data_IF_871679464359
#
_entry.id   IF_871679464359
#
_cell.length_a   1.000
_cell.length_b   1.000
_cell.length_c   1.000
_cell.angle_alpha   90.00
_cell.angle_beta   90.00
_cell.angle_gamma   90.00
#
_symmetry.space_group_name_H-M   'P 1'
#
loop_
_entity.id
_entity.type
_entity.pdbx_description
1 polymer ?
#
# COMPACT_ATOMS: atom_id res chain seq x y z
N UNK A 1 85.82 -3.51 -62.76
CA UNK A 1 85.27 -2.60 -61.87
C UNK A 1 85.03 -4.09 -60.34
N UNK A 2 85.46 -3.34 -59.61
CA UNK A 2 85.12 -4.29 -58.27
C UNK A 2 84.72 -3.92 -57.33
N UNK A 3 83.33 -4.83 -57.34
CA UNK A 3 82.46 -4.64 -56.05
C UNK A 3 82.82 -5.40 -54.54
N UNK A 4 82.44 -4.35 -53.12
CA UNK A 4 83.51 -4.17 -52.19
C UNK A 4 82.88 -5.18 -51.35
N UNK A 5 83.27 -6.38 -50.79
CA UNK A 5 82.75 -7.02 -50.11
C UNK A 5 82.34 -6.71 -48.16
N UNK A 6 80.52 -7.45 -47.98
CA UNK A 6 80.38 -6.88 -46.72
C UNK A 6 80.77 -7.77 -45.81
N UNK A 7 81.10 -7.03 -44.66
CA UNK A 7 81.35 -8.13 -43.39
C UNK A 7 80.05 -8.81 -43.01
N UNK A 8 80.34 -10.03 -42.29
CA UNK A 8 79.05 -10.47 -41.67
C UNK A 8 79.00 -10.22 -39.93
N UNK A 9 77.98 -9.67 -39.62
CA UNK A 9 78.00 -8.94 -38.22
C UNK A 9 77.05 -11.01 -37.78
N UNK A 10 77.49 -10.84 -36.58
CA UNK A 10 77.15 -11.98 -35.54
C UNK A 10 76.10 -11.82 -35.02
N UNK A 11 75.11 -12.76 -35.12
CA UNK A 11 73.71 -12.13 -33.79
C UNK A 11 73.93 -12.37 -32.39
N UNK A 12 73.80 -11.30 -31.62
CA UNK A 12 73.58 -10.93 -30.02
C UNK A 12 72.17 -11.94 -30.08
N UNK A 13 72.81 -13.12 -29.45
CA UNK A 13 71.13 -13.61 -28.72
C UNK A 13 70.93 -12.66 -27.66
N UNK A 14 70.06 -11.87 -27.42
CA UNK A 14 69.28 -11.20 -26.14
C UNK A 14 68.17 -12.28 -26.06
N UNK A 15 68.70 -12.72 -24.55
CA UNK A 15 67.63 -13.79 -24.09
C UNK A 15 66.79 -12.99 -23.10
N UNK A 16 65.63 -12.95 -23.78
CA UNK A 16 64.14 -12.45 -23.27
C UNK A 16 63.37 -13.02 -21.97
N UNK A 17 63.95 -12.41 -20.90
CA UNK A 17 63.44 -13.18 -19.49
C UNK A 17 62.10 -12.94 -19.31
N UNK A 18 60.90 -14.03 -20.09
CA UNK A 18 59.71 -14.15 -19.31
C UNK A 18 59.39 -13.82 -17.90
N UNK A 19 59.02 -12.87 -17.14
CA UNK A 19 58.47 -12.67 -16.19
C UNK A 19 56.86 -13.23 -15.89
N UNK A 20 57.36 -14.98 -16.15
CA UNK A 20 55.23 -15.02 -15.89
C UNK A 20 55.29 -14.43 -14.38
N UNK A 21 54.62 -13.15 -14.03
CA UNK A 21 53.68 -12.62 -12.92
C UNK A 21 52.27 -13.70 -13.02
N UNK A 22 52.50 -14.37 -12.27
CA UNK A 22 51.27 -15.46 -11.61
C UNK A 22 50.54 -14.37 -11.27
N UNK A 23 49.54 -14.14 -12.04
CA UNK A 23 48.01 -13.81 -11.63
C UNK A 23 47.55 -14.28 -11.16
N UNK A 24 47.84 -14.00 -9.18
CA UNK A 24 46.57 -14.77 -8.41
C UNK A 24 45.09 -14.33 -8.70
N UNK A 25 44.57 -14.81 -9.46
CA UNK A 25 42.88 -14.71 -9.63
C UNK A 25 42.25 -14.65 -8.04
N UNK A 26 42.70 -13.49 -7.61
CA UNK A 26 41.58 -12.99 -6.23
C UNK A 26 40.09 -14.08 -6.34
N UNK A 27 39.69 -14.79 -6.15
CA UNK A 27 38.60 -15.82 -6.34
C UNK A 27 37.89 -14.37 -5.16
N UNK A 28 36.96 -13.72 -5.27
CA UNK A 28 36.35 -13.12 -4.59
C UNK A 28 35.66 -14.13 -3.36
N UNK A 29 35.81 -13.14 -1.64
CA UNK A 29 35.85 -14.09 -0.78
C UNK A 29 34.61 -14.47 -0.58
N UNK A 30 33.90 -15.29 -0.55
CA UNK A 30 32.31 -15.93 -0.20
C UNK A 30 31.95 -15.38 0.87
N UNK A 31 30.74 -14.70 0.07
CA UNK A 31 29.89 -13.80 1.40
C UNK A 31 29.77 -14.68 2.43
N UNK A 32 29.36 -14.47 3.58
CA UNK A 32 28.72 -14.82 4.81
C UNK A 32 27.41 -15.19 4.89
N UNK A 33 26.60 -15.28 5.53
CA UNK A 33 25.23 -15.66 5.45
C UNK A 33 24.43 -14.05 5.96
N UNK A 34 24.87 -13.51 6.96
CA UNK A 34 24.27 -12.27 7.18
C UNK A 34 24.77 -10.97 5.67
N UNK A 35 25.96 -10.66 5.27
CA UNK A 35 26.16 -10.25 3.99
C UNK A 35 25.52 -10.32 2.76
N UNK A 36 25.37 -12.04 2.48
CA UNK A 36 24.66 -12.45 1.59
C UNK A 36 23.17 -12.14 1.63
N UNK A 37 22.22 -11.92 2.97
CA UNK A 37 20.88 -11.24 3.30
C UNK A 37 20.88 -9.81 3.52
N UNK A 38 21.96 -9.30 3.36
CA UNK A 38 22.10 -7.66 2.95
C UNK A 38 22.04 -7.79 1.84
N UNK A 39 22.60 -8.30 1.08
CA UNK A 39 23.11 -8.10 -0.28
C UNK A 39 21.40 -8.26 -1.33
N UNK A 40 21.20 -9.39 -0.99
CA UNK A 40 19.54 -9.82 -1.09
C UNK A 40 18.77 -8.93 -0.74
N UNK A 41 18.05 -8.04 0.58
CA UNK A 41 17.58 -7.16 0.70
C UNK A 41 18.01 -6.16 0.06
N UNK A 42 19.01 -5.51 -0.21
CA UNK A 42 18.82 -3.71 -1.17
C UNK A 42 19.16 -4.20 -2.29
N UNK A 43 19.08 -4.99 -2.70
CA UNK A 43 19.11 -5.63 -4.29
C UNK A 43 17.74 -5.73 -4.59
N UNK A 44 16.95 -6.66 -3.78
CA UNK A 44 15.29 -6.63 -4.02
C UNK A 44 15.01 -5.57 -3.93
N UNK A 45 15.34 -4.38 -3.19
CA UNK A 45 14.61 -2.78 -3.17
C UNK A 45 15.08 -1.89 -4.36
N UNK A 46 16.60 -2.12 -4.33
CA UNK A 46 16.94 -1.64 -5.82
C UNK A 46 15.93 -2.14 -6.87
N UNK A 47 15.57 -3.41 -7.70
CA UNK A 47 15.16 -3.53 -8.86
C UNK A 47 13.68 -3.40 -7.92
N UNK A 48 13.12 -3.28 -7.20
CA UNK A 48 11.43 -3.66 -7.11
C UNK A 48 10.62 -2.51 -6.31
N UNK A 49 11.55 -1.54 -5.80
CA UNK A 49 11.21 -0.18 -5.06
C UNK A 49 10.58 0.95 -5.69
N UNK A 50 9.12 1.64 -5.76
CA UNK A 50 8.55 2.01 -6.67
C UNK A 50 9.03 3.87 -6.65
N UNK A 51 9.12 3.76 -5.35
CA UNK A 51 9.28 5.55 -4.53
C UNK A 51 10.72 5.60 -4.29
N UNK A 52 11.57 5.69 -4.54
CA UNK A 52 12.90 5.97 -4.29
C UNK A 52 12.83 7.55 -4.51
N UNK A 53 12.40 8.31 -6.23
CA UNK A 53 11.98 9.72 -6.39
C UNK A 53 11.37 10.42 -5.19
N UNK A 54 10.01 9.92 -4.95
CA UNK A 54 9.41 10.69 -4.51
C UNK A 54 9.31 10.90 -3.08
N UNK A 55 10.37 10.07 -2.41
CA UNK A 55 11.03 9.98 -0.98
C UNK A 55 12.49 10.57 -1.34
N UNK A 56 12.61 10.96 -1.93
CA UNK A 56 14.05 11.48 -2.14
C UNK A 56 14.97 11.05 -1.41
N UNK A 57 15.09 9.63 -1.40
CA UNK A 57 16.19 8.57 -0.98
C UNK A 57 17.18 8.50 -2.07
N UNK A 58 18.35 8.37 -1.92
CA UNK A 58 19.66 7.68 -2.47
C UNK A 58 19.99 6.27 -1.77
N UNK A 59 19.66 4.92 -2.60
CA UNK A 59 19.55 4.01 -2.10
C UNK A 59 21.16 3.14 -2.84
N UNK A 60 21.86 3.81 -3.65
CA UNK A 60 23.43 3.77 -3.80
C UNK A 60 24.01 4.42 -2.40
N UNK A 61 23.77 5.51 -1.96
CA UNK A 61 24.32 6.11 -1.18
C UNK A 61 23.66 5.33 0.31
N UNK A 62 22.79 5.09 0.53
CA UNK A 62 21.90 4.01 1.56
C UNK A 62 23.16 2.69 1.66
N UNK A 63 23.15 2.25 0.32
CA UNK A 63 24.42 0.64 0.30
C UNK A 63 25.79 1.43 0.89
N UNK A 64 26.49 2.32 0.38
CA UNK A 64 27.79 2.95 0.81
C UNK A 64 27.56 3.34 2.33
N UNK A 65 26.26 3.64 2.98
CA UNK A 65 26.46 4.04 4.07
C UNK A 65 26.58 2.74 5.25
N UNK A 66 25.79 1.59 4.74
CA UNK A 66 25.39 0.65 5.56
C UNK A 66 26.05 -0.60 5.40
N UNK A 67 27.03 -0.94 3.99
CA UNK A 67 27.76 -2.64 3.30
C UNK A 67 28.68 -2.38 4.23
N UNK A 68 29.57 -1.56 4.77
CA UNK A 68 30.69 -1.31 5.58
C UNK A 68 30.26 -2.04 6.80
N UNK A 69 29.56 -1.97 7.54
CA UNK A 69 29.00 -2.67 8.97
C UNK A 69 28.39 -3.92 9.11
N UNK A 70 28.30 -4.45 7.79
CA UNK A 70 27.79 -6.17 7.82
C UNK A 70 28.85 -7.02 7.34
N UNK A 71 29.09 -7.88 8.36
CA UNK A 71 30.79 -8.65 8.34
C UNK A 71 29.94 -10.02 8.75
N UNK A 72 30.89 -10.91 8.37
CA UNK A 72 30.60 -12.64 9.11
C UNK A 72 30.35 -12.47 10.86
N UNK A 73 30.54 -11.49 11.31
CA UNK A 73 30.29 -11.45 12.75
C UNK A 73 29.05 -10.89 12.95
N UNK A 74 28.29 -10.03 12.36
CA UNK A 74 27.25 -9.16 12.23
C UNK A 74 25.76 -10.30 12.79
N UNK A 75 24.99 -10.45 14.03
CA UNK A 75 24.20 -10.92 14.52
C UNK A 75 22.81 -10.64 13.83
N UNK A 76 21.92 -11.71 13.77
CA UNK A 76 20.65 -11.74 13.21
C UNK A 76 19.91 -10.18 13.69
N UNK A 77 20.43 -9.88 15.15
CA UNK A 77 19.81 -8.49 15.18
C UNK A 77 20.41 -7.28 14.92
N UNK A 78 21.53 -7.06 15.15
CA UNK A 78 22.13 -6.30 14.63
C UNK A 78 21.60 -6.33 12.90
N UNK A 79 21.75 -7.18 11.97
CA UNK A 79 21.29 -7.12 10.91
C UNK A 79 19.53 -6.51 10.37
N UNK A 80 18.74 -6.70 11.43
CA UNK A 80 17.03 -6.20 11.06
C UNK A 80 17.45 -5.26 11.44
N UNK A 81 18.58 -4.57 13.02
CA UNK A 81 17.93 -3.54 12.92
C UNK A 81 18.94 -2.26 12.04
N UNK A 82 19.98 -2.81 11.45
CA UNK A 82 20.68 -2.18 10.10
C UNK A 82 19.74 -2.22 8.92
N UNK A 83 18.75 -3.16 8.59
CA UNK A 83 17.69 -2.96 7.44
C UNK A 83 16.70 -2.75 7.82
N UNK A 84 15.80 -2.63 9.07
CA UNK A 84 14.94 -1.06 9.96
C UNK A 84 15.56 0.55 9.47
N UNK A 85 16.65 0.43 9.47
CA UNK A 85 17.11 1.69 9.49
C UNK A 85 17.33 2.04 8.15
N UNK A 86 17.51 1.31 6.91
CA UNK A 86 17.98 1.73 5.43
C UNK A 86 16.47 2.12 5.05
N UNK A 87 15.83 1.35 5.72
CA UNK A 87 14.05 1.83 4.96
C UNK A 87 13.52 2.92 5.45
N UNK A 88 13.75 3.10 6.90
CA UNK A 88 12.87 4.09 7.53
C UNK A 88 12.83 5.70 6.95
N UNK A 89 13.92 6.19 6.20
CA UNK A 89 13.35 7.25 5.22
C UNK A 89 12.58 7.05 4.45
N UNK A 90 12.06 6.13 3.90
CA UNK A 90 11.49 5.86 2.41
C UNK A 90 9.38 6.08 3.38
N UNK A 91 9.30 6.06 4.36
CA UNK A 91 8.30 6.52 5.07
C UNK A 91 7.14 5.86 4.28
N UNK A 92 7.18 4.23 4.61
CA UNK A 92 6.19 3.72 3.26
C UNK A 92 5.12 2.47 4.09
N UNK A 93 4.15 3.25 4.42
CA UNK A 93 3.23 1.97 5.26
C UNK A 93 3.21 0.50 4.75
N UNK A 94 3.44 0.19 3.46
CA UNK A 94 3.27 -0.96 3.12
C UNK A 94 5.16 -1.82 3.57
N UNK A 95 5.94 -1.42 3.84
CA UNK A 95 7.32 -1.67 4.11
C UNK A 95 7.10 -2.44 5.57
N UNK A 96 6.82 -3.69 5.95
CA UNK A 96 7.45 -4.84 6.54
C UNK A 96 8.44 -5.63 6.90
N UNK A 97 8.62 -5.51 7.83
CA UNK A 97 9.75 -6.80 7.89
C UNK A 97 9.45 -7.53 9.39
N UNK A 98 9.21 -9.15 8.73
CA UNK A 98 8.59 -9.70 10.20
C UNK A 98 9.75 -11.00 9.80
N UNK A 99 9.70 -12.10 11.16
CA UNK A 99 10.45 -12.98 11.14
C UNK A 99 9.01 -14.05 12.22
N UNK A 100 8.90 -15.16 11.34
CA UNK A 100 7.35 -15.74 10.97
C UNK A 100 5.80 -14.85 11.60
N UNK A 101 5.51 -15.06 12.76
CA UNK A 101 4.96 -14.08 13.06
C UNK A 101 4.77 -12.70 13.68
N UNK A 102 6.26 -12.38 14.06
CA UNK A 102 6.62 -11.43 14.95
C UNK A 102 7.30 -10.10 13.85
N UNK A 103 6.43 -9.15 14.15
CA UNK A 103 6.64 -7.98 13.02
C UNK A 103 8.14 -7.21 13.95
N UNK A 104 8.87 -7.60 13.35
CA UNK A 104 10.56 -6.72 13.77
C UNK A 104 10.52 -4.84 13.23
N UNK A 105 9.61 -4.76 12.33
CA UNK A 105 9.97 -2.99 11.88
C UNK A 105 8.05 -3.35 10.79
N UNK A 106 7.40 -2.03 11.08
CA UNK A 106 6.42 -1.45 10.17
C UNK A 106 6.78 0.01 10.18
N UNK A 107 6.88 0.08 8.55
CA UNK A 107 6.85 1.27 8.18
C UNK A 107 5.53 2.45 8.46
N UNK A 108 5.96 3.47 7.82
CA UNK A 108 4.20 4.52 9.02
C UNK A 108 4.48 5.52 7.51
N UNK A 109 2.91 5.68 6.94
CA UNK A 109 2.86 6.79 5.87
C UNK A 109 3.05 7.78 6.10
N UNK A 110 3.62 8.79 5.12
CA UNK A 110 3.61 10.00 5.41
C UNK A 110 2.17 10.65 5.93
N UNK A 111 0.80 10.90 5.55
CA UNK A 111 -0.33 10.98 5.90
C UNK A 111 -0.83 10.13 6.85
N UNK A 112 -0.88 10.18 8.32
CA UNK A 112 -0.83 9.78 9.38
C UNK A 112 -2.12 10.59 10.64
N UNK A 113 -2.72 11.29 10.08
CA UNK A 113 -3.13 12.06 10.89
C UNK A 113 -4.19 11.57 11.84
N UNK A 114 -5.18 10.45 10.78
CA UNK A 114 -6.14 9.83 12.09
C UNK A 114 -5.26 8.87 12.54
N UNK A 115 -4.59 8.10 12.51
CA UNK A 115 -4.11 7.60 13.72
C UNK A 115 -2.91 8.21 14.29
N UNK A 116 -2.70 9.12 14.30
CA UNK A 116 -1.78 9.84 15.28
C UNK A 116 -2.52 11.01 16.47
N UNK A 117 -4.50 11.20 15.77
CA UNK A 117 -5.10 12.36 16.89
C UNK A 117 -5.86 11.21 17.19
N UNK A 118 -6.16 10.32 16.79
CA UNK A 118 -7.64 9.22 16.99
C UNK A 118 -7.38 8.34 17.51
N UNK A 119 -5.88 7.62 17.62
CA UNK A 119 -5.92 6.11 17.72
C UNK A 119 -5.93 5.95 19.19
N UNK A 120 -5.86 6.33 19.97
CA UNK A 120 -6.08 6.03 22.06
C UNK A 120 -7.57 6.48 21.67
N UNK A 121 -8.36 7.05 21.19
CA UNK A 121 -9.63 7.38 21.76
C UNK A 121 -10.66 7.07 20.28
N UNK A 122 -10.44 5.75 19.70
CA UNK A 122 -11.01 5.41 18.41
C UNK A 122 -12.78 5.24 19.26
N UNK A 123 -12.99 4.01 20.02
CA UNK A 123 -14.24 4.18 20.56
C UNK A 123 -14.93 5.53 20.55
N UNK A 124 -14.62 6.03 21.12
CA UNK A 124 -15.27 7.50 21.24
C UNK A 124 -15.59 8.05 19.34
N UNK A 125 -14.72 7.86 19.05
CA UNK A 125 -14.64 8.79 17.74
C UNK A 125 -16.23 7.61 17.03
N UNK A 126 -15.87 6.62 16.81
CA UNK A 126 -16.65 5.65 16.30
C UNK A 126 -18.47 5.76 16.87
N UNK A 127 -18.04 5.81 18.32
CA UNK A 127 -19.37 6.56 19.44
C UNK A 127 -20.56 7.52 19.03
N UNK A 128 -19.37 8.46 18.75
CA UNK A 128 -19.93 10.28 18.44
C UNK A 128 -20.44 9.91 16.82
N UNK A 129 -19.66 9.16 15.81
CA UNK A 129 -20.59 9.05 15.17
C UNK A 129 -21.96 8.52 14.76
N UNK A 130 -22.11 7.31 15.82
CA UNK A 130 -23.36 6.65 15.73
C UNK A 130 -24.29 7.18 16.62
N UNK A 131 -23.82 8.19 17.60
CA UNK A 131 -24.73 8.78 18.18
C UNK A 131 -25.19 10.40 17.16
N UNK A 132 -24.57 10.99 16.00
CA UNK A 132 -25.11 11.74 15.33
C UNK A 132 -25.58 11.07 14.36
N UNK A 133 -25.57 10.07 14.09
CA UNK A 133 -26.78 8.94 13.03
C UNK A 133 -27.75 8.93 13.92
N UNK A 134 -27.97 8.57 15.12
CA UNK A 134 -29.47 8.24 15.88
C UNK A 134 -29.66 9.86 16.38
N UNK A 135 -29.32 11.00 16.37
CA UNK A 135 -29.82 12.82 16.70
C UNK A 135 -30.32 12.65 14.88
N UNK A 136 -29.92 11.71 13.92
CA UNK A 136 -30.52 12.54 12.42
C UNK A 136 -31.65 11.49 12.43
N UNK A 137 -32.22 10.65 13.25
CA UNK A 137 -33.08 9.19 12.64
C UNK A 137 -32.90 8.28 12.15
N UNK A 138 -31.81 8.20 12.54
CA UNK A 138 -31.24 6.36 12.09
C UNK A 138 -31.24 5.72 13.39
N UNK A 139 -31.72 4.56 12.99
CA UNK A 139 -31.76 3.38 14.06
C UNK A 139 -30.23 3.32 14.36
N UNK A 140 -30.33 2.06 16.01
CA UNK A 140 -28.87 1.77 16.32
C UNK A 140 -28.34 1.18 15.44
N UNK A 141 -27.24 1.44 14.83
CA UNK A 141 -25.94 1.05 14.17
C UNK A 141 -25.46 0.00 14.67
N UNK A 142 -25.92 -1.21 14.13
CA UNK A 142 -25.63 -2.80 14.51
C UNK A 142 -24.32 -3.33 13.49
N UNK A 143 -23.36 -3.69 13.94
CA UNK A 143 -22.17 -4.73 13.21
C UNK A 143 -22.29 -5.91 12.70
N UNK A 144 -22.23 -6.25 11.72
CA UNK A 144 -21.96 -7.39 10.72
C UNK A 144 -20.50 -8.30 10.67
N UNK A 145 -20.41 -9.70 10.82
CA UNK A 145 -19.44 -10.29 10.32
C UNK A 145 -18.07 -9.93 11.70
N UNK A 146 -17.09 -11.32 11.45
CA UNK A 146 -16.35 -11.29 12.31
C UNK A 146 -15.26 -10.06 12.81
N UNK A 147 -14.76 -10.06 14.17
CA UNK A 147 -14.91 -8.99 15.18
C UNK A 147 -13.06 -9.29 15.08
N UNK A 148 -12.09 -8.66 14.48
CA UNK A 148 -10.54 -8.01 15.01
C UNK A 148 -10.68 -6.80 15.50
N UNK A 149 -9.97 -7.45 16.78
CA UNK A 149 -9.12 -6.12 17.40
C UNK A 149 -10.76 -6.37 18.39
N UNK A 150 -11.29 -4.28 18.02
CA UNK A 150 -11.73 -3.89 18.94
C UNK A 150 -13.58 -3.80 17.65
N UNK A 151 -13.44 -4.07 16.45
CA UNK A 151 -14.16 -3.62 15.21
C UNK A 151 -14.42 -4.54 14.51
N UNK A 152 -15.91 -5.21 14.14
CA UNK A 152 -16.37 -5.94 13.20
C UNK A 152 -16.09 -5.37 12.13
N UNK A 153 -16.54 -6.06 10.70
CA UNK A 153 -16.03 -5.99 9.46
C UNK A 153 -16.97 -4.61 9.03
N UNK A 154 -18.72 -4.97 8.86
CA UNK A 154 -19.26 -4.15 8.43
C UNK A 154 -20.40 -3.67 9.72
N UNK A 155 -20.69 -2.15 9.72
CA UNK A 155 -21.56 -2.02 10.66
C UNK A 155 -22.76 -1.29 9.74
N UNK A 156 -23.72 -1.36 9.77
CA UNK A 156 -25.04 -0.57 9.04
C UNK A 156 -26.06 -0.38 10.04
N UNK A 157 -26.70 0.83 9.20
CA UNK A 157 -28.01 1.51 9.76
C UNK A 157 -28.81 2.20 8.62
N UNK A 158 -30.18 2.37 8.99
CA UNK A 158 -30.84 2.96 7.98
C UNK A 158 -31.61 3.95 8.92
N UNK A 159 -32.14 5.66 8.33
CA UNK A 159 -32.78 6.36 8.56
C UNK A 159 -34.37 6.43 8.59
N UNK A 160 -35.32 6.46 8.88
CA UNK A 160 -36.11 7.02 8.72
C UNK A 160 -37.07 7.56 7.47
N UNK A 161 -36.05 8.32 7.32
CA UNK A 161 -35.57 9.25 5.92
C UNK A 161 -35.73 8.44 4.40
N UNK A 162 -35.33 7.33 4.57
CA UNK A 162 -35.09 6.19 3.82
C UNK A 162 -33.51 6.21 3.34
N UNK A 163 -32.42 6.79 3.87
CA UNK A 163 -30.98 6.76 3.67
C UNK A 163 -30.26 5.43 4.30
N UNK A 164 -29.46 4.93 3.80
CA UNK A 164 -28.72 3.90 4.25
C UNK A 164 -27.27 4.25 5.03
N UNK A 165 -26.44 3.72 6.07
CA UNK A 165 -25.54 3.55 6.43
C UNK A 165 -24.53 2.85 6.33
N UNK A 166 -23.94 2.52 5.77
CA UNK A 166 -22.79 1.44 5.93
C UNK A 166 -21.34 1.75 6.56
N UNK A 167 -21.07 1.01 7.10
CA UNK A 167 -19.20 1.36 7.54
C UNK A 167 -18.65 0.16 7.15
N UNK A 168 -17.49 0.09 6.41
CA UNK A 168 -16.54 -1.02 6.21
C UNK A 168 -15.32 -0.80 7.25
N UNK A 169 -14.90 -1.30 8.33
CA UNK A 169 -13.93 -1.19 9.31
C UNK A 169 -12.49 -1.35 8.19
N UNK A 170 -12.95 -2.52 7.39
CA UNK A 170 -11.55 -3.22 6.90
C UNK A 170 -12.09 -3.92 5.26
N UNK A 171 -10.94 -4.20 4.56
CA UNK A 171 -11.06 -5.27 3.32
C UNK A 171 -11.16 -6.37 3.45
N UNK A 172 -10.87 -7.15 4.83
CA UNK A 172 -10.92 -8.30 4.54
C UNK A 172 -12.12 -8.89 6.03
N UNK A 173 -12.47 -10.14 5.98
CA UNK A 173 -13.20 -10.72 6.79
C UNK A 173 -12.84 -11.27 8.03
N UNK A 174 -11.76 -11.78 7.51
CA UNK A 174 -10.55 -12.25 8.86
C UNK A 174 -9.05 -12.37 8.66
N UNK A 175 -8.45 -12.19 9.87
CA UNK A 175 -6.94 -11.93 9.72
C UNK A 175 -6.42 -13.34 8.80
N UNK A 176 -6.63 -14.32 8.99
CA UNK A 176 -6.20 -15.13 7.99
C UNK A 176 -6.19 -15.32 6.77
N UNK A 177 -7.32 -14.29 6.01
CA UNK A 177 -7.73 -14.14 4.73
C UNK A 177 -6.11 -12.90 4.40
N UNK A 178 -5.40 -12.27 5.33
CA UNK A 178 -4.19 -11.09 4.76
C UNK A 178 -3.29 -12.26 4.92
N UNK A 179 -2.97 -12.76 6.22
CA UNK A 179 -1.60 -13.58 6.70
C UNK A 179 -1.37 -15.06 6.18
N UNK A 180 -2.55 -15.44 5.49
CA UNK A 180 -2.77 -16.72 5.53
C UNK A 180 -2.24 -17.17 4.05
N UNK A 181 -2.47 -18.04 3.85
CA UNK A 181 -2.05 -18.82 2.21
C UNK A 181 -3.31 -18.46 1.44
N UNK A 182 -2.92 -17.99 -0.19
CA UNK A 182 -3.84 -18.01 -1.33
C UNK A 182 -5.45 -18.74 -0.99
N UNK A 183 -5.75 -19.51 -0.52
CA UNK A 183 -6.40 -20.36 -0.34
C UNK A 183 -6.92 -19.59 0.78
N UNK A 184 -6.49 -19.49 1.88
CA UNK A 184 -7.36 -18.59 3.18
C UNK A 184 -7.66 -17.38 2.30
N UNK A 185 -7.12 -16.40 1.50
CA UNK A 185 -7.25 -15.62 0.57
C UNK A 185 -8.73 -15.64 0.35
N UNK A 186 -8.38 -16.50 -1.02
CA UNK A 186 -10.14 -16.32 -1.49
C UNK A 186 -11.25 -17.00 -1.05
N UNK A 187 -11.25 -17.63 0.24
CA UNK A 187 -12.23 -18.21 1.12
C UNK A 187 -12.44 -16.61 1.74
N UNK A 188 -11.58 -15.91 2.56
CA UNK A 188 -11.92 -14.73 3.28
C UNK A 188 -12.53 -13.64 1.81
N UNK A 189 -12.01 -13.34 1.04
CA UNK A 189 -12.85 -12.41 0.27
C UNK A 189 -14.44 -13.08 -0.50
N UNK A 190 -14.68 -14.52 -0.25
CA UNK A 190 -16.14 -14.63 -0.78
C UNK A 190 -16.70 -14.74 0.61
N UNK A 191 -15.85 -14.55 1.96
CA UNK A 191 -17.38 -14.43 3.16
C UNK A 191 -17.32 -12.79 3.29
N UNK A 192 -16.34 -11.80 2.66
CA UNK A 192 -16.41 -10.73 3.43
C UNK A 192 -17.41 -9.65 1.41
N UNK A 193 -17.39 -10.29 0.08
CA UNK A 193 -17.74 -10.34 -0.10
C UNK A 193 -19.78 -10.65 -0.05
N UNK A 194 -19.55 -11.43 0.58
CA UNK A 194 -20.98 -12.06 1.12
C UNK A 194 -21.79 -11.28 1.75
N UNK A 195 -20.94 -10.85 3.33
CA UNK A 195 -21.23 -10.17 3.85
C UNK A 195 -21.98 -8.76 3.66
N UNK A 196 -21.15 -8.28 2.44
CA UNK A 196 -21.07 -6.98 1.74
C UNK A 196 -22.60 -6.89 1.00
N UNK A 197 -22.29 -7.90 0.05
CA UNK A 197 -23.66 -8.29 -0.78
C UNK A 197 -24.80 -8.29 0.56
N UNK A 198 -25.11 -8.71 1.54
CA UNK A 198 -26.30 -8.54 2.55
C UNK A 198 -26.55 -7.80 2.76
N UNK A 199 -25.63 -7.30 3.39
CA UNK A 199 -26.14 -5.71 4.02
C UNK A 199 -26.26 -4.75 2.60
N UNK A 200 -25.96 -4.86 1.50
CA UNK A 200 -26.47 -4.12 0.50
C UNK A 200 -27.85 -4.13 0.13
N UNK A 201 -28.15 -5.78 -0.50
CA UNK A 201 -29.37 -5.69 0.07
C UNK A 201 -30.45 -5.27 0.76
N UNK A 202 -30.18 -5.56 2.21
CA UNK A 202 -31.09 -4.41 3.03
C UNK A 202 -31.38 -3.49 2.94
N UNK A 203 -30.01 -2.59 2.55
CA UNK A 203 -30.13 -1.00 1.79
C UNK A 203 -30.74 -0.71 0.77
N UNK A 204 -30.75 -1.31 -0.24
CA UNK A 204 -31.19 -1.58 -1.83
C UNK A 204 -31.92 -1.04 -2.13
N UNK A 205 -33.71 -0.32 -1.16
CA UNK A 205 -34.73 0.02 -1.12
C UNK A 205 -34.22 1.84 -0.78
N UNK A 206 -32.77 1.57 -0.17
CA UNK A 206 -32.69 3.29 0.40
C UNK A 206 -32.74 4.43 -0.98
N UNK A 207 -32.97 5.66 -1.50
CA UNK A 207 -32.82 6.50 -1.74
C UNK A 207 -31.17 7.39 -1.89
N UNK A 208 -30.53 6.76 -0.68
CA UNK A 208 -29.55 7.27 -0.95
C UNK A 208 -28.28 6.47 -0.24
N UNK A 209 -27.05 6.34 -0.35
CA UNK A 209 -26.16 5.52 0.84
C UNK A 209 -24.91 6.24 1.19
N UNK A 210 -24.82 5.90 2.60
CA UNK A 210 -23.65 6.51 3.02
C UNK A 210 -22.56 5.44 3.45
N UNK A 211 -21.76 5.30 2.33
CA UNK A 211 -20.27 4.50 2.55
C UNK A 211 -19.12 5.05 3.42
N UNK A 212 -18.80 4.64 4.46
CA UNK A 212 -17.96 5.17 6.20
C UNK A 212 -16.70 4.33 5.76
N UNK A 213 -15.96 4.77 4.74
CA UNK A 213 -14.13 4.28 4.87
C UNK A 213 -13.48 4.64 5.79
N UNK A 214 -13.61 5.86 6.52
CA UNK A 214 -12.94 6.78 7.71
C UNK A 214 -12.20 5.28 8.41
N UNK A 215 -10.53 5.66 8.49
CA UNK A 215 -9.95 4.25 9.28
C UNK A 215 -9.46 2.62 8.96
N UNK A 216 -10.22 2.99 7.71
CA UNK A 216 -10.17 1.47 7.07
C UNK A 216 -8.74 1.27 5.95
N UNK A 217 -8.26 0.57 6.99
CA UNK A 217 -6.28 0.20 6.84
C UNK A 217 -6.41 -0.68 5.26
N UNK A 218 -7.41 -1.29 4.66
CA UNK A 218 -7.76 -2.18 3.72
C UNK A 218 -7.45 -3.23 3.62
N UNK A 219 -7.07 -3.93 3.43
CA UNK A 219 -6.42 -5.68 3.04
C UNK A 219 -7.03 -6.08 1.03
N UNK A 220 -8.13 -7.23 1.23
CA UNK A 220 -7.92 -7.18 -0.54
C UNK A 220 -9.57 -6.96 -1.23
N UNK A 221 -9.70 -7.10 -1.67
CA UNK A 221 -11.49 -6.98 -2.51
C UNK A 221 -12.14 -5.41 -2.75
N UNK A 222 -11.76 -4.24 -2.70
CA UNK A 222 -11.98 -3.04 -2.69
C UNK A 222 -12.28 -2.91 -4.07
N UNK A 223 -12.10 -3.72 -5.13
CA UNK A 223 -12.43 -3.17 -6.00
C UNK A 223 -13.92 -3.75 -6.44
N UNK A 224 -13.76 -5.06 -5.91
CA UNK A 224 -15.07 -6.26 -6.03
C UNK A 224 -15.84 -5.39 -5.42
N UNK A 225 -15.89 -5.16 -4.24
CA UNK A 225 -17.25 -4.74 -3.31
C UNK A 225 -17.62 -3.09 -3.66
N UNK A 226 -16.59 -2.21 -5.00
CA UNK A 226 -16.38 -0.97 -5.38
C UNK A 226 -17.62 -1.39 -6.75
N UNK A 227 -17.54 -2.23 -7.04
CA UNK A 227 -18.35 -2.99 -8.42
C UNK A 227 -20.08 -3.02 -8.42
N UNK A 228 -19.97 -3.21 -7.28
CA UNK A 228 -21.65 -3.20 -6.89
C UNK A 228 -21.95 -1.68 -7.14
N UNK A 229 -21.49 -1.10 -6.37
CA UNK A 229 -21.96 0.52 -6.78
C UNK A 229 -21.26 1.67 -7.65
N UNK A 230 -20.96 0.62 -9.05
CA UNK A 230 -20.58 1.53 -10.07
C UNK A 230 -21.77 1.28 -11.31
N UNK A 231 -21.46 2.33 -12.06
CA UNK A 231 -22.55 2.85 -13.20
C UNK A 231 -21.84 2.59 -14.48
N UNK A 232 -22.06 1.52 -15.26
CA UNK A 232 -21.48 1.63 -16.54
C UNK A 232 -19.83 1.19 -16.44
N UNK A 233 -19.13 0.44 -17.34
CA UNK A 233 -17.97 0.11 -17.70
C UNK A 233 -16.86 1.88 -17.42
N UNK A 234 -16.00 1.52 -16.67
CA UNK A 234 -15.45 3.08 -16.32
C UNK A 234 -13.80 2.73 -16.30
N UNK A 235 -12.72 3.91 -17.24
CA UNK A 235 -11.57 3.64 -16.26
C UNK A 235 -11.39 4.25 -15.16
N UNK A 236 -10.50 3.41 -14.11
CA UNK A 236 -10.59 4.02 -12.52
C UNK A 236 -9.31 4.52 -12.52
N UNK A 237 -7.98 3.68 -13.43
CA UNK A 237 -6.61 4.41 -12.90
C UNK A 237 -5.94 3.60 -14.07
N UNK A 238 -4.46 4.44 -14.21
CA UNK A 238 -3.75 3.51 -14.40
C UNK A 238 -2.32 2.87 -13.79
N UNK A 239 -1.90 1.86 -14.06
CA UNK A 239 -0.79 1.46 -13.29
C UNK A 239 0.54 0.84 -13.94
N UNK A 240 1.70 1.25 -13.01
CA UNK A 240 2.94 0.89 -13.88
C UNK A 240 3.63 0.38 -12.79
N UNK A 241 4.06 -0.97 -13.31
CA UNK A 241 5.64 -1.65 -12.28
C UNK A 241 6.78 -1.18 -12.74
N UNK A 242 6.96 -1.56 -11.28
CA UNK A 242 8.99 -0.93 -11.32
C UNK A 242 9.43 -2.39 -11.56
N UNK A 243 10.66 -2.17 -12.94
CA UNK A 243 11.19 -3.09 -13.20
C UNK A 243 13.05 -3.13 -13.29
N UNK A 244 13.57 -4.22 -12.99
CA UNK A 244 15.09 -3.95 -12.95
C UNK A 244 15.59 -2.92 -14.10
N UNK A 245 17.13 -2.23 -13.28
CA UNK A 245 17.61 -1.95 -14.59
C UNK A 245 17.26 -0.06 -13.97
N UNK A 246 17.54 1.03 -14.00
CA UNK A 246 17.27 2.27 -13.56
C UNK A 246 16.23 2.85 -12.66
N UNK A 247 16.62 3.25 -11.87
CA UNK A 247 15.35 3.90 -10.89
C UNK A 247 14.34 4.46 -11.15
N UNK A 248 13.95 4.52 -12.37
CA UNK A 248 13.12 5.16 -12.82
C UNK A 248 12.34 4.38 -14.59
N UNK A 249 12.53 2.81 -13.99
CA UNK A 249 12.42 1.96 -15.25
C UNK A 249 10.79 0.97 -14.90
N UNK A 250 9.91 1.39 -15.62
CA UNK A 250 8.74 0.98 -15.22
C UNK A 250 7.88 0.32 -16.23
N UNK A 251 7.12 -0.62 -16.34
CA UNK A 251 6.03 -0.98 -17.42
C UNK A 251 5.23 0.37 -18.17
N UNK A 252 5.01 0.10 -19.13
CA UNK A 252 3.78 0.98 -20.04
C UNK A 252 2.66 1.09 -19.25
N UNK A 253 2.26 2.64 -19.04
CA UNK A 253 0.98 2.33 -17.99
C UNK A 253 -0.33 1.36 -18.52
N UNK A 254 -0.75 0.77 -17.94
CA UNK A 254 -1.60 0.00 -17.83
C UNK A 254 -3.18 0.30 -17.65
N UNK A 255 -4.16 0.52 -18.28
CA UNK A 255 -5.11 0.40 -17.95
C UNK A 255 -5.99 -0.03 -16.95
N UNK A 256 -6.89 -0.01 -16.09
CA UNK A 256 -7.98 -0.52 -15.44
C UNK A 256 -9.17 0.02 -15.18
N UNK A 257 -9.99 -0.80 -16.13
CA UNK A 257 -11.23 -0.68 -15.74
C UNK A 257 -12.24 -1.18 -14.95
N UNK A 258 -13.33 -0.51 -14.45
CA UNK A 258 -14.48 -1.58 -13.56
C UNK A 258 -15.23 -1.82 -14.21
N UNK A 259 -16.00 -2.65 -14.60
CA UNK A 259 -16.98 -3.40 -14.78
C UNK A 259 -18.00 -3.34 -13.75
N UNK A 260 -19.32 -2.75 -14.07
CA UNK A 260 -20.20 -2.95 -12.38
C UNK A 260 -20.75 -4.61 -12.41
N UNK A 261 -20.83 -5.17 -11.35
CA UNK A 261 -21.38 -6.57 -11.21
C UNK A 261 -22.95 -6.55 -11.66
N UNK A 262 -22.85 -8.06 -12.11
CA UNK A 262 -24.13 -8.03 -13.17
C UNK A 262 -25.15 -8.69 -11.94
N UNK A 263 -24.92 -9.01 -11.02
CA UNK A 263 -26.02 -9.72 -10.11
C UNK A 263 -26.53 -8.68 -8.73
N UNK A 264 -25.90 -7.53 -8.29
CA UNK A 264 -25.94 -6.53 -7.42
C UNK A 264 -25.51 -5.60 -7.68
N UNK A 265 -26.39 -4.32 -8.04
CA UNK A 265 -26.00 -3.38 -8.41
C UNK A 265 -26.54 -2.06 -7.79
N UNK A 266 -26.26 -1.21 -6.71
CA UNK A 266 -26.66 0.06 -6.36
C UNK A 266 -26.63 1.01 -7.14
N UNK A 267 -27.31 2.09 -7.74
CA UNK A 267 -27.58 3.04 -8.58
C UNK A 267 -27.64 4.17 -7.87
N UNK A 268 -28.32 4.45 -6.86
CA UNK A 268 -28.80 5.37 -6.09
C UNK A 268 -27.49 6.06 -5.81
N UNK A 269 -27.68 7.83 -5.22
CA UNK A 269 -26.58 8.76 -4.92
C UNK A 269 -25.73 7.99 -3.64
N UNK A 270 -24.61 7.91 -4.04
CA UNK A 270 -23.59 7.66 -2.90
C UNK A 270 -22.76 8.34 -2.23
N UNK A 271 -22.65 8.34 -0.98
CA UNK A 271 -21.52 9.31 -0.43
C UNK A 271 -20.73 8.55 0.38
N UNK A 272 -19.26 8.77 -0.16
CA UNK A 272 -17.91 8.06 0.24
C UNK A 272 -17.57 9.13 1.26
N UNK A 273 -17.36 8.08 2.47
CA UNK A 273 -16.64 9.15 3.76
C UNK A 273 -15.27 8.68 3.88
N UNK A 274 -14.18 9.51 3.99
CA UNK A 274 -12.99 9.45 3.91
C UNK A 274 -12.12 9.41 4.60
N UNK A 275 -10.80 9.63 5.14
CA UNK A 275 -9.47 10.24 5.76
C UNK A 275 -8.51 9.66 5.21
N UNK A 276 -7.19 10.09 5.84
CA UNK A 276 -5.27 9.62 6.01
C UNK A 276 -5.84 8.01 6.14
N UNK A 277 -7.06 7.77 7.16
CA UNK A 277 -6.90 6.38 8.03
C UNK A 277 -7.45 5.41 6.57
N UNK A 278 -8.16 5.98 5.58
CA UNK A 278 -8.15 5.08 4.49
C UNK A 278 -7.11 4.52 3.40
N UNK A 279 -6.85 3.25 3.66
CA UNK A 279 -5.49 2.76 2.79
C UNK A 279 -6.12 1.35 2.19
N UNK A 280 -4.90 1.52 0.95
CA UNK A 280 -4.76 0.36 0.18
C UNK A 280 -5.61 0.14 -0.57
N UNK A 281 -6.22 -1.43 -0.33
CA UNK A 281 -7.53 -1.40 -0.74
C UNK A 281 -8.95 -0.85 -1.12
N UNK A 282 -8.72 -0.13 0.63
CA UNK A 282 -9.78 0.79 0.70
C UNK A 282 -9.75 2.16 -0.04
N UNK A 283 -8.36 2.50 -0.52
CA UNK A 283 -8.30 3.13 -1.76
C UNK A 283 -8.56 2.88 -2.99
N UNK A 284 -8.27 1.96 -3.00
CA UNK A 284 -8.85 1.04 -4.66
C UNK A 284 -10.45 1.17 -5.01
N UNK A 285 -11.26 1.04 -3.73
CA UNK A 285 -12.50 1.25 -3.43
C UNK A 285 -13.11 2.41 -3.87
N UNK A 286 -12.29 3.75 -3.15
CA UNK A 286 -12.63 5.03 -3.46
C UNK A 286 -12.10 5.42 -4.93
N UNK A 287 -10.87 4.81 -5.37
CA UNK A 287 -10.18 5.70 -6.58
C UNK A 287 -11.57 4.87 -7.67
N UNK A 288 -12.02 3.66 -7.47
CA UNK A 288 -13.16 2.94 -8.27
C UNK A 288 -14.80 3.73 -8.52
N UNK A 289 -14.52 4.49 -7.60
CA UNK A 289 -15.94 5.01 -8.06
C UNK A 289 -16.06 6.69 -7.50
N UNK A 290 -14.81 7.26 -7.24
CA UNK A 290 -14.63 8.73 -7.00
C UNK A 290 -15.46 9.49 -8.21
N UNK A 291 -15.26 9.21 -9.85
CA UNK A 291 -15.47 9.97 -10.81
C UNK A 291 -16.99 9.34 -10.95
N UNK A 292 -17.74 8.69 -10.61
CA UNK A 292 -18.86 8.08 -10.96
C UNK A 292 -19.79 9.12 -10.45
N UNK A 293 -20.68 10.15 -11.27
CA UNK A 293 -21.89 10.95 -11.89
C UNK A 293 -23.13 11.24 -9.94
N UNK A 294 -23.13 9.96 -9.78
CA UNK A 294 -23.90 9.54 -8.63
C UNK A 294 -22.99 9.44 -7.20
N UNK A 295 -21.82 9.48 -7.32
CA UNK A 295 -20.97 9.49 -6.59
C UNK A 295 -20.33 10.83 -5.71
N UNK A 296 -20.34 11.08 -4.47
CA UNK A 296 -19.56 11.64 -3.96
C UNK A 296 -18.67 11.80 -2.90
N UNK A 297 -17.51 12.14 -2.60
CA UNK A 297 -16.28 12.00 -1.64
C UNK A 297 -16.39 13.26 -0.34
N UNK A 298 -16.89 13.06 0.68
CA UNK A 298 -16.04 13.69 1.68
C UNK A 298 -15.16 13.50 2.83
N UNK A 299 -14.92 14.47 3.20
CA UNK A 299 -13.98 14.14 4.21
C UNK A 299 -12.37 14.81 3.73
N UNK A 300 -11.63 13.90 4.16
CA UNK A 300 -9.88 14.00 3.78
C UNK A 300 -9.55 13.17 2.46
N UNK A 301 -8.79 13.67 1.83
CA UNK A 301 -8.29 12.69 1.11
C UNK A 301 -7.78 11.69 1.93
N UNK A 302 -7.73 10.24 1.18
CA UNK A 302 -7.20 8.90 1.37
C UNK A 302 -5.60 9.10 1.91
N UNK A 303 -5.00 7.37 2.37
CA UNK A 303 -3.64 7.50 2.77
C UNK A 303 -3.12 8.07 1.39
N UNK A 304 -2.90 7.61 0.43
CA UNK A 304 -2.21 7.67 -0.37
C UNK A 304 -1.01 6.50 -0.22
N UNK A 305 -1.28 5.36 -0.29
CA UNK A 305 -0.38 3.91 -0.16
C UNK A 305 -1.38 2.74 -1.06
N UNK A 306 -1.74 3.17 -2.48
CA UNK A 306 -1.96 1.85 -3.16
C UNK A 306 -1.35 1.20 -3.68
N UNK A 307 0.42 1.25 -3.57
CA UNK A 307 0.95 0.10 -3.98
C UNK A 307 0.51 -0.94 -3.75
N UNK A 308 0.58 -2.17 -4.77
CA UNK A 308 0.28 -3.46 -4.44
C UNK A 308 2.45 -3.60 -3.50
N UNK A 309 2.05 -4.88 -2.68
CA UNK A 309 2.99 -4.82 -1.92
C UNK A 309 3.77 -6.04 -2.40
N UNK A 310 5.00 -6.35 -2.83
CA UNK A 310 6.13 -6.88 -3.53
C UNK A 310 6.51 -8.03 -2.08
N UNK A 311 6.77 -9.19 -1.67
CA UNK A 311 7.12 -10.13 -0.97
C UNK A 311 7.80 -10.49 -1.34
N UNK A 312 8.91 -10.98 -0.28
CA UNK A 312 10.61 -10.76 -0.54
C UNK A 312 10.73 -11.86 0.82
N UNK A 313 11.92 -12.46 0.74
CA UNK A 313 12.43 -13.82 2.12
C UNK A 313 13.83 -13.82 1.93
N UNK A 314 14.36 -13.27 3.11
CA UNK A 314 15.63 -13.99 3.53
C UNK A 314 15.78 -15.47 4.36
N UNK A 315 17.40 -15.00 5.05
CA UNK A 315 17.36 -16.58 5.17
C UNK A 315 16.52 -16.23 6.73
N UNK A 316 17.15 -17.07 7.52
CA UNK A 316 15.98 -17.88 9.02
C UNK A 316 14.89 -17.02 9.19
N UNK A 317 13.81 -17.80 8.31
CA UNK A 317 12.62 -17.41 8.15
C UNK A 317 11.73 -16.07 8.32
N UNK A 318 12.90 -14.72 7.65
CA UNK A 318 12.74 -13.66 7.82
C UNK A 318 12.02 -13.20 6.58
N UNK A 319 10.58 -12.05 6.47
CA UNK A 319 10.02 -12.02 5.45
C UNK A 319 10.15 -10.45 5.51
N UNK A 320 9.85 -10.34 4.56
CA UNK A 320 10.08 -8.53 4.00
C UNK A 320 9.09 -8.27 2.98
N UNK A 321 8.46 -6.62 2.85
CA UNK A 321 7.48 -6.38 1.77
C UNK A 321 7.86 -4.29 1.17
N UNK A 322 8.06 -4.74 0.62
CA UNK A 322 7.88 -3.06 -0.16
C UNK A 322 7.19 -2.68 -1.44
N UNK A 323 6.74 -1.55 -1.43
CA UNK A 323 5.97 -0.81 -2.88
C UNK A 323 6.94 -0.90 -4.01
N UNK A 324 6.15 -1.92 -5.17
CA UNK A 324 6.41 -1.67 -6.21
C UNK A 324 5.80 -1.25 -7.45
N UNK A 325 4.56 -1.01 -6.87
CA UNK A 325 3.54 -0.17 -8.18
C UNK A 325 3.15 1.10 -8.27
N UNK A 326 3.47 1.34 -9.14
CA UNK A 326 2.48 2.99 -9.03
C UNK A 326 1.40 2.97 -9.66
N UNK A 327 0.30 3.97 -9.02
CA UNK A 327 -1.25 3.97 -9.20
C UNK A 327 -1.61 5.41 -9.82
N UNK A 328 -1.66 5.88 -11.05
CA UNK A 328 -1.94 6.65 -11.85
C UNK A 328 -3.45 7.21 -11.42
N UNK A 329 -4.08 8.23 -11.23
CA UNK A 329 -5.78 8.90 -11.62
C UNK A 329 -5.86 8.85 -12.95
N UNK A 330 -6.55 8.72 -13.68
CA UNK A 330 -7.66 8.50 -15.27
C UNK A 330 -6.56 9.58 -15.71
N UNK A 331 -6.23 11.03 -14.76
CA UNK A 331 -5.63 12.24 -15.24
C UNK A 331 -4.05 11.90 -15.31
N UNK A 332 -3.22 11.31 -15.08
CA UNK A 332 -2.33 10.76 -14.84
C UNK A 332 -1.48 11.17 -13.93
N UNK A 333 -2.28 11.65 -13.02
CA UNK A 333 -1.42 11.93 -11.54
C UNK A 333 -1.27 10.94 -10.60
N UNK A 334 0.04 10.81 -10.03
CA UNK A 334 0.60 9.74 -9.07
C UNK A 334 -0.14 10.18 -7.56
N UNK A 335 -0.47 8.87 -7.29
CA UNK A 335 -1.66 9.04 -6.17
C UNK A 335 -0.46 8.71 -4.83
N UNK A 336 0.06 7.82 -5.14
CA UNK A 336 1.46 7.32 -3.71
C UNK A 336 1.64 8.57 -2.90
N UNK A 337 1.53 8.70 -1.73
CA UNK A 337 1.88 10.12 -1.13
C UNK A 337 0.70 11.09 -1.36
N UNK A 338 0.03 11.03 -1.59
CA UNK A 338 -0.99 12.23 -1.93
C UNK A 338 -2.63 11.68 -1.84
N UNK A 339 -2.73 10.80 -2.10
CA UNK A 339 -4.39 10.02 -1.85
C UNK A 339 -5.25 10.20 -2.93
N UNK A 340 -6.24 9.57 -2.89
CA UNK A 340 -7.57 10.11 -4.01
C UNK A 340 -8.30 11.02 -3.01
N UNK A 341 -8.72 12.05 -4.62
CA UNK A 341 -9.09 13.40 -3.76
C UNK A 341 -10.76 13.44 -2.95
N UNK A 342 -10.89 14.01 -2.24
CA UNK A 342 -12.16 14.11 -1.89
C UNK A 342 -12.89 15.39 -2.79
N UNK A 343 -14.09 15.19 -3.03
CA UNK A 343 -14.90 16.31 -3.80
C UNK A 343 -14.84 17.55 -2.83
N UNK A 344 -15.52 17.19 -1.47
CA UNK A 344 -16.48 18.03 -0.80
C UNK A 344 -14.84 18.03 0.58
N UNK A 345 -13.96 18.60 0.54
CA UNK A 345 -13.00 18.69 2.28
C UNK A 345 -13.58 19.27 2.75
N UNK A 346 -13.98 18.45 4.16
CA UNK A 346 -14.06 18.20 5.62
C UNK A 346 -13.37 18.03 6.37
N UNK A 347 -12.15 19.07 7.56
CA UNK A 347 -11.91 18.98 8.67
C UNK A 347 -12.40 18.33 9.83
N UNK A 348 -11.87 17.13 10.46
CA UNK A 348 -12.41 16.37 11.60
C UNK A 348 -11.47 16.48 12.68
N UNK A 349 -11.18 17.88 13.45
CA UNK A 349 -10.10 18.01 13.84
C UNK A 349 -11.16 17.40 15.47
N UNK A 350 -9.73 17.15 16.40
CA UNK A 350 -9.86 16.51 17.66
C UNK A 350 -10.51 17.24 18.68
N UNK A 351 -10.67 18.70 18.65
CA UNK A 351 -12.05 19.39 19.34
C UNK A 351 -13.16 19.33 18.88
N UNK A 352 -13.74 18.89 17.55
CA UNK A 352 -14.85 18.23 17.13
C UNK A 352 -15.46 17.39 17.90
N UNK A 353 -14.68 15.95 17.99
CA UNK A 353 -14.84 15.24 18.68
C UNK A 353 -15.44 15.07 20.33
N UNK A 354 -14.01 15.78 20.98
CA UNK A 354 -14.61 16.54 22.44
C UNK A 354 -16.06 17.34 22.54
N UNK A 355 -16.27 17.77 21.97
CA UNK A 355 -17.96 18.56 21.31
C UNK A 355 -18.89 17.25 21.09
N UNK A 356 -18.39 16.74 20.81
CA UNK A 356 -19.63 15.05 20.65
C UNK A 356 -19.84 15.11 19.17
N UNK A 357 -19.20 15.81 18.40
CA UNK A 357 -19.88 16.02 17.33
C UNK A 357 -18.62 15.39 15.41
N UNK A 358 -19.71 14.83 14.77
CA UNK A 358 -18.98 14.69 13.60
C UNK A 358 -19.12 15.76 12.25
N UNK A 359 -18.52 16.13 11.98
CA UNK A 359 -18.42 17.44 10.78
C UNK A 359 -18.44 16.95 9.32
N UNK A 360 -18.23 15.68 9.65
CA UNK A 360 -17.50 14.92 8.22
C UNK A 360 -19.13 14.20 7.77
N UNK A 361 -19.91 13.43 8.70
CA UNK A 361 -21.13 12.90 9.04
C UNK A 361 -21.91 14.35 8.61
N UNK A 362 -22.06 15.30 9.21
CA UNK A 362 -23.29 15.99 9.54
C UNK A 362 -23.15 16.61 8.36
N UNK A 363 -22.04 16.88 7.33
CA UNK A 363 -21.89 17.15 5.94
C UNK A 363 -22.26 16.23 4.55
N UNK A 364 -22.31 14.90 5.34
CA UNK A 364 -22.99 13.97 4.39
C UNK A 364 -24.44 14.26 4.38
N UNK A 365 -25.18 13.92 5.81
CA UNK A 365 -26.27 14.15 5.59
C UNK A 365 -26.80 15.32 5.60
N UNK A 366 -26.42 16.66 5.15
CA UNK A 366 -26.55 17.98 4.51
C UNK A 366 -26.73 17.61 2.99
N UNK A 367 -25.64 17.15 2.10
CA UNK A 367 -25.68 16.63 0.85
C UNK A 367 -26.80 16.08 0.08
N UNK A 368 -27.43 14.88 1.36
CA UNK A 368 -28.18 13.84 0.55
C UNK A 368 -29.31 14.52 1.18
N UNK A 369 -29.74 15.11 1.67
CA UNK A 369 -31.35 15.81 1.93
C UNK A 369 -31.67 16.54 0.56
#
# INVERSE_FOLDING_TARGET
MKLPRIPLLTPLLLGLLFLITAGSTLVPPRLSRPEKDFEKFWQTYKDHYAFFALHHVDWEQTYATFRPTITARTTPAELQATLARMVEPLRDGHITIARGDKILYKGTSQRHSYKTDFREVQETYWQTAYQNLQAAGFEPVRGLGSQVGKFQVLYLSKSSGNVGYLRLSRCFAELSGVMGSTRQEQQDQQRLLGLFDAALRELSACRALIVDLRGNGGGHSGKEMASRLSVGRHLTHFTAERRPGGYEQFTPLAPYYLTPNPGLNYQQPVVLLTNDGTASSAEEFVLALYRQPHVTTIGDNTAGMLSDMYPAQLSGKVTFTLSHQRYYSPDSVLLEGRGVPVRLPVAYPRQALDQRHDPVLARALAVIR
#
